data_IF_032704160948
#
_entry.id   IF_032704160948
#
_cell.length_a   1.000
_cell.length_b   1.000
_cell.length_c   1.000
_cell.angle_alpha   90.00
_cell.angle_beta   90.00
_cell.angle_gamma   90.00
#
_symmetry.space_group_name_H-M   'P 1'
#
loop_
_entity.id
_entity.type
_entity.pdbx_description
1 polymer ?
#
# COMPACT_ATOMS: atom_id res chain seq x y z
N UNK A 1 9.09 -5.06 2.28
CA UNK A 1 9.19 -3.97 0.99
C UNK A 1 9.08 -4.80 -0.46
N UNK A 2 7.89 -4.32 -1.40
CA UNK A 2 8.12 -4.78 -2.78
C UNK A 2 9.15 -4.49 -3.50
N UNK A 3 9.79 -5.26 -4.49
CA UNK A 3 10.91 -5.11 -5.45
C UNK A 3 10.69 -4.70 -6.42
N UNK A 4 9.38 -4.77 -6.69
CA UNK A 4 8.82 -4.31 -8.01
C UNK A 4 7.60 -4.05 -8.18
N UNK A 5 6.93 -3.54 -9.41
CA UNK A 5 5.47 -3.03 -9.30
C UNK A 5 4.47 -4.02 -9.34
N UNK A 6 5.15 -5.25 -9.74
CA UNK A 6 4.16 -6.59 -9.64
C UNK A 6 3.94 -6.92 -8.42
N UNK A 7 5.16 -6.83 -7.55
CA UNK A 7 5.03 -6.97 -6.15
C UNK A 7 4.09 -6.33 -5.44
N UNK A 8 3.77 -4.86 -5.66
CA UNK A 8 3.46 -4.07 -5.07
C UNK A 8 1.42 -4.16 -5.50
N UNK A 9 1.26 -4.37 -6.71
CA UNK A 9 -0.03 -4.88 -7.35
C UNK A 9 0.15 -5.77 -6.62
N UNK A 10 0.15 -7.03 -6.39
CA UNK A 10 -0.22 -7.95 -5.71
C UNK A 10 -0.31 -7.62 -4.20
N UNK A 11 0.51 -7.09 -3.35
CA UNK A 11 -0.18 -6.32 -2.22
C UNK A 11 -1.23 -5.65 -2.17
N UNK A 12 -1.21 -4.78 -2.81
CA UNK A 12 -2.37 -3.76 -2.78
C UNK A 12 -3.19 -4.29 -3.13
N UNK A 13 -3.76 -5.59 -4.07
CA UNK A 13 -4.68 -6.60 -4.18
C UNK A 13 -5.30 -7.46 -3.23
N UNK A 14 -4.28 -7.32 -2.14
CA UNK A 14 -4.54 -8.47 -0.89
C UNK A 14 -4.87 -6.91 0.04
N UNK A 15 -4.52 -5.71 0.21
CA UNK A 15 -4.56 -4.63 1.00
C UNK A 15 -6.12 -4.36 0.55
N UNK A 16 -7.05 -3.96 -0.24
CA UNK A 16 -7.95 -4.10 -1.17
C UNK A 16 -9.33 -4.83 0.16
N UNK A 17 -8.81 -5.90 -0.18
CA UNK A 17 -9.50 -6.85 0.23
C UNK A 17 -9.87 -6.62 2.08
N UNK A 18 -9.39 -6.05 2.34
CA UNK A 18 -9.43 -5.90 4.14
C UNK A 18 -10.01 -4.17 4.02
N UNK A 19 -9.80 -3.41 2.99
CA UNK A 19 -9.92 -2.01 3.01
C UNK A 19 -10.95 -1.72 3.94
N UNK A 20 -12.29 -1.87 4.06
CA UNK A 20 -13.52 -2.48 4.86
C UNK A 20 -12.97 -1.86 6.77
N UNK A 21 -11.96 -2.60 6.47
CA UNK A 21 -11.56 -2.91 8.19
C UNK A 21 -10.38 -1.76 8.57
N UNK A 22 -9.60 -1.02 7.70
CA UNK A 22 -9.00 0.04 8.02
C UNK A 22 -8.99 1.45 7.18
N UNK A 23 -8.84 2.20 8.55
CA UNK A 23 -9.44 3.29 9.00
C UNK A 23 -8.20 4.26 7.83
N UNK A 24 -9.30 4.86 7.07
CA UNK A 24 -8.52 5.78 5.92
C UNK A 24 -7.79 5.35 5.13
N UNK A 25 -8.05 4.04 4.63
CA UNK A 25 -7.27 3.10 3.64
C UNK A 25 -6.90 4.34 2.46
N UNK A 26 -7.87 4.55 1.81
CA UNK A 26 -7.11 5.23 0.91
C UNK A 26 -6.20 6.52 0.79
N UNK A 27 -5.98 7.13 2.06
CA UNK A 27 -5.30 8.23 2.11
C UNK A 27 -3.69 7.49 2.76
N UNK A 28 -3.83 6.65 3.62
CA UNK A 28 -2.76 5.75 3.45
C UNK A 28 -2.06 4.88 2.84
N UNK A 29 -3.12 4.15 1.15
CA UNK A 29 -2.45 3.53 0.25
C UNK A 29 -2.03 4.62 -0.79
N UNK A 30 -1.99 5.81 -1.01
CA UNK A 30 -1.93 6.77 -1.96
C UNK A 30 -1.00 7.08 -2.21
N UNK A 31 0.54 6.95 -1.53
CA UNK A 31 1.54 6.98 -1.86
C UNK A 31 1.84 5.07 -2.81
N UNK A 32 1.34 4.34 -2.36
CA UNK A 32 1.50 3.34 -3.19
C UNK A 32 1.16 3.23 -4.51
N UNK A 33 0.25 3.74 -4.27
CA UNK A 33 -1.20 3.69 -5.71
C UNK A 33 -0.56 4.67 -6.80
N UNK A 34 0.57 5.84 -6.67
CA UNK A 34 1.61 6.71 -7.16
C UNK A 34 2.28 5.94 -8.04
N UNK A 35 3.36 4.75 -7.12
CA UNK A 35 4.21 3.82 -8.17
C UNK A 35 3.75 3.21 -8.65
N UNK A 36 1.98 3.09 -8.81
CA UNK A 36 1.68 2.33 -10.27
C UNK A 36 1.07 2.94 -11.04
N UNK A 37 1.12 4.12 -11.44
CA UNK A 37 0.93 5.39 -12.29
C UNK A 37 1.79 4.66 -13.65
N UNK A 38 2.08 4.98 -14.68
CA UNK A 38 2.18 4.42 -16.44
C UNK A 38 3.52 5.98 -16.52
N UNK A 39 3.66 6.80 -15.79
CA UNK A 39 4.66 7.79 -16.08
C UNK A 39 5.47 7.85 -14.58
N UNK A 40 5.20 7.31 -13.86
CA UNK A 40 6.10 7.36 -12.58
C UNK A 40 7.37 6.35 -12.83
N UNK A 41 8.32 6.63 -12.54
CA UNK A 41 9.54 5.69 -12.17
C UNK A 41 9.73 5.19 -10.98
N UNK A 42 10.01 3.37 -10.84
CA UNK A 42 10.03 3.00 -9.45
C UNK A 42 10.75 3.66 -9.17
N UNK A 43 10.40 4.26 -7.73
CA UNK A 43 10.83 5.52 -6.65
C UNK A 43 10.75 5.07 -5.33
N UNK A 44 10.99 3.77 -5.15
CA UNK A 44 10.82 3.53 -3.37
C UNK A 44 11.14 4.29 -2.23
N UNK A 45 10.94 5.43 -2.12
CA UNK A 45 11.31 6.54 -0.85
C UNK A 45 10.39 5.95 0.28
N UNK A 46 10.92 7.05 1.10
CA UNK A 46 10.60 6.79 3.09
C UNK A 46 8.96 6.82 2.96
N UNK A 47 8.18 7.91 2.03
CA UNK A 47 6.82 7.44 2.45
C UNK A 47 6.27 6.81 1.75
N UNK A 48 6.60 6.16 0.33
CA UNK A 48 6.06 4.79 0.20
C UNK A 48 6.37 3.90 1.36
N UNK A 49 7.45 3.35 2.02
CA UNK A 49 7.87 2.62 2.88
C UNK A 49 6.35 2.60 4.48
N UNK A 50 6.53 4.13 4.63
CA UNK A 50 5.72 4.51 5.95
C UNK A 50 4.50 4.01 5.51
N UNK A 51 3.96 4.23 4.22
CA UNK A 51 2.38 3.67 4.24
C UNK A 51 2.36 2.31 3.83
N UNK A 52 3.27 1.46 3.41
CA UNK A 52 3.33 0.06 3.36
C UNK A 52 3.20 -0.94 4.90
N UNK A 53 4.13 0.22 5.89
CA UNK A 53 4.42 -0.35 6.92
C UNK A 53 3.03 -0.01 7.44
N UNK A 54 2.68 0.88 7.58
CA UNK A 54 1.12 1.49 8.56
C UNK A 54 -0.43 0.85 7.56
N UNK A 55 -0.09 0.26 6.35
CA UNK A 55 -1.31 -0.75 5.87
C UNK A 55 -0.93 -2.10 6.41
N UNK A 56 0.31 -2.28 6.26
CA UNK A 56 0.82 -3.84 7.35
C UNK A 56 -0.03 -3.78 8.43
N UNK A 57 0.15 -3.11 9.24
CA UNK A 57 0.10 -2.90 10.69
C UNK A 57 -1.91 -2.37 10.58
N UNK A 58 -2.02 -2.41 10.24
CA UNK A 58 -3.82 -1.68 9.97
C UNK A 58 -4.65 -2.96 9.95
N UNK A 59 -3.81 -3.92 8.70
CA UNK A 59 -4.29 -5.46 8.38
C UNK A 59 -4.26 -6.48 9.34
N UNK A 60 -3.08 -6.22 10.51
CA UNK A 60 -2.50 -7.38 11.29
C UNK A 60 -3.39 -6.92 12.68
N UNK A 61 -4.06 -5.98 12.94
CA UNK A 61 -4.83 -5.46 13.83
C UNK A 61 -6.57 -6.18 13.74
N UNK A 62 -6.11 -6.57 12.45
CA UNK A 62 -7.88 -7.41 12.30
C UNK A 62 -8.97 -6.22 12.08
N UNK A 63 -10.27 -6.56 11.85
CA UNK A 63 -11.27 -5.96 12.33
C UNK A 63 -11.40 -6.17 14.07
N UNK A 64 -12.35 -4.89 13.65
CA UNK A 64 -12.55 -4.48 15.36
C UNK A 64 -14.36 -5.26 15.46
#
# INVERSE_FOLDING_TARGET
MPKSISELRSFLGLANYYRRFVEGFSKRASPLTELLKKDVHWNWDPECQAAFDGLKQAMMEGPL
#
